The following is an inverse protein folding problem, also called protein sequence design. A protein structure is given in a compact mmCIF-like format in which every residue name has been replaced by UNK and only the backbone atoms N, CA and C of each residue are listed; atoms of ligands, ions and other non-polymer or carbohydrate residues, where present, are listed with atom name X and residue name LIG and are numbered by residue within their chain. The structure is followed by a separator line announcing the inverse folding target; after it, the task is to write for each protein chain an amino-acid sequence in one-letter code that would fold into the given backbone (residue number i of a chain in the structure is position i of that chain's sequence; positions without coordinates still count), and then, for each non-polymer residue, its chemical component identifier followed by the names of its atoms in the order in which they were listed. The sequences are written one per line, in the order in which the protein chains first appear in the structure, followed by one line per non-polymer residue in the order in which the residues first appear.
data_IF_532603645445
#
_entry.id   IF_532603645445
#
_cell.length_a   1.000
_cell.length_b   1.000
_cell.length_c   1.000
_cell.angle_alpha   90.00
_cell.angle_beta   90.00
_cell.angle_gamma   90.00
#
_symmetry.space_group_name_H-M   'P 1'
#
loop_
_entity.id
_entity.type
_entity.pdbx_description
1 polymer ?
#
# COMPACT_ATOMS: atom_id res chain seq x y z
N UNK A 1 -20.80 3.35 -35.56
CA UNK A 1 -19.66 4.30 -34.54
C UNK A 1 -20.34 4.43 -33.56
N UNK A 2 -19.77 3.71 -32.46
CA UNK A 2 -19.95 4.37 -30.94
C UNK A 2 -18.82 3.21 -30.46
N UNK A 3 -17.28 3.76 -30.34
CA UNK A 3 -16.42 2.87 -29.16
C UNK A 3 -16.61 3.77 -27.74
N UNK A 4 -17.74 4.01 -27.28
CA UNK A 4 -17.48 3.49 -25.60
C UNK A 4 -16.52 3.11 -25.20
N UNK A 5 -15.43 2.80 -25.04
CA UNK A 5 -14.44 1.67 -24.75
C UNK A 5 -14.71 2.60 -23.14
N UNK A 6 -14.91 1.85 -22.11
CA UNK A 6 -15.24 2.20 -20.95
C UNK A 6 -13.83 2.59 -20.66
N UNK A 7 -13.58 3.24 -19.59
CA UNK A 7 -12.27 3.72 -18.50
C UNK A 7 -11.40 2.15 -17.74
N UNK A 8 -12.76 0.90 -17.77
CA UNK A 8 -12.69 -0.05 -17.18
C UNK A 8 -11.81 -0.80 -18.44
N UNK A 9 -11.64 -0.88 -19.61
CA UNK A 9 -11.53 -1.45 -20.68
C UNK A 9 -10.04 -0.83 -20.65
N UNK A 10 -9.64 0.62 -20.69
CA UNK A 10 -8.64 0.96 -21.05
C UNK A 10 -7.41 0.28 -19.45
N UNK A 11 -8.26 0.54 -18.27
CA UNK A 11 -6.70 -0.12 -17.20
C UNK A 11 -6.75 -1.70 -17.22
N UNK A 12 -7.32 -2.40 -18.69
CA UNK A 12 -7.16 -3.65 -18.98
C UNK A 12 -6.18 -3.35 -19.99
N UNK A 13 -5.79 -2.53 -20.60
CA UNK A 13 -5.37 -2.93 -22.36
C UNK A 13 -4.20 -1.82 -22.32
N UNK A 14 -2.64 -2.29 -21.77
CA UNK A 14 -1.32 -1.68 -22.30
C UNK A 14 -1.21 -2.34 -23.86
N UNK A 15 -1.16 -1.05 -24.45
CA UNK A 15 -0.93 -1.30 -25.94
C UNK A 15 0.26 -1.76 -26.12
N UNK A 16 -0.13 -3.40 -26.82
CA UNK A 16 0.88 -4.31 -26.56
C UNK A 16 1.60 -5.40 -25.87
N UNK A 17 0.52 -5.21 -24.36
CA UNK A 17 0.45 -6.24 -23.48
C UNK A 17 -0.24 -6.84 -22.85
N UNK A 18 -0.70 -8.12 -22.70
CA UNK A 18 -1.87 -8.57 -21.76
C UNK A 18 -1.57 -8.14 -20.36
N UNK A 19 -2.56 -7.08 -19.88
CA UNK A 19 -2.21 -6.34 -18.24
C UNK A 19 -2.96 -5.54 -18.09
N UNK A 20 -2.84 -4.65 -16.64
CA UNK A 20 -3.40 -3.66 -16.16
C UNK A 20 -2.47 -3.17 -15.53
N UNK A 21 -2.37 -2.16 -15.58
CA UNK A 21 -2.02 -1.06 -14.14
C UNK A 21 -2.08 -1.46 -12.76
N UNK A 22 -1.40 -1.87 -11.87
CA UNK A 22 -1.24 -2.23 -10.30
C UNK A 22 -0.85 -0.94 -9.33
N UNK A 23 -1.12 -0.30 -8.38
CA UNK A 23 -0.78 0.41 -7.94
C UNK A 23 -1.12 -0.03 -6.41
N UNK A 24 -0.04 -0.06 -5.49
CA UNK A 24 -0.34 -0.17 -4.04
C UNK A 24 0.49 1.12 -3.15
N UNK A 25 0.44 1.13 -2.13
CA UNK A 25 1.31 1.50 -1.10
C UNK A 25 2.18 0.74 -0.32
N UNK A 26 3.43 0.76 -0.18
CA UNK A 26 4.55 -0.33 0.44
C UNK A 26 5.05 1.16 1.68
N UNK A 27 4.86 -0.37 2.92
CA UNK A 27 5.26 0.56 3.97
C UNK A 27 6.71 0.19 4.76
N UNK A 28 7.29 0.34 5.02
CA UNK A 28 8.67 0.27 5.85
C UNK A 28 8.85 1.37 7.33
N UNK A 29 8.23 0.63 8.36
CA UNK A 29 7.75 0.91 9.79
C UNK A 29 8.70 0.64 10.75
N UNK A 30 9.44 1.29 11.86
CA UNK A 30 9.71 0.78 13.14
C UNK A 30 8.42 0.55 14.12
N UNK A 31 8.35 -0.32 14.43
CA UNK A 31 7.41 -0.71 15.27
C UNK A 31 7.69 -0.71 17.11
N UNK A 32 8.81 0.09 17.18
CA UNK A 32 9.43 0.56 18.07
C UNK A 32 9.07 2.01 18.15
N UNK A 33 8.80 2.29 17.51
CA UNK A 33 9.07 4.05 17.11
C UNK A 33 8.57 4.85 18.22
N UNK A 34 6.99 4.39 18.62
CA UNK A 34 6.89 4.68 20.50
C UNK A 34 7.20 3.71 21.48
N UNK A 35 8.58 3.48 21.99
CA UNK A 35 8.78 2.60 23.09
C UNK A 35 7.49 1.22 22.87
N UNK A 36 7.48 0.79 21.54
CA UNK A 36 6.46 -0.50 21.34
C UNK A 36 5.74 -0.37 21.72
N UNK A 37 5.09 0.79 21.89
CA UNK A 37 3.70 1.09 21.86
C UNK A 37 2.71 0.63 20.55
N UNK A 38 1.30 0.32 20.47
CA UNK A 38 0.78 0.34 19.10
C UNK A 38 0.39 1.65 18.87
N UNK A 39 0.34 1.99 17.53
CA UNK A 39 0.13 3.15 16.37
C UNK A 39 -0.67 2.37 15.03
N UNK A 40 -1.05 3.42 14.43
CA UNK A 40 -1.89 2.83 12.75
C UNK A 40 -1.43 3.84 12.36
N UNK A 41 -1.08 3.83 11.29
CA UNK A 41 -0.77 4.39 10.03
C UNK A 41 -1.65 4.52 9.06
N UNK A 42 -2.80 5.41 9.00
CA UNK A 42 -3.92 5.71 8.27
C UNK A 42 -4.03 6.22 6.57
N UNK A 43 -4.34 5.32 5.55
CA UNK A 43 -3.94 6.03 4.56
C UNK A 43 -5.72 6.55 3.96
N UNK A 44 -5.30 7.96 3.10
CA UNK A 44 -6.76 8.16 2.52
C UNK A 44 -6.41 9.01 1.19
N UNK A 45 -7.41 8.47 0.36
CA UNK A 45 -7.99 9.41 -1.17
C UNK A 45 -8.74 10.66 -0.98
N UNK A 46 -7.64 11.97 -0.39
CA UNK A 46 -8.40 13.00 0.02
C UNK A 46 -9.47 14.05 -1.09
N UNK A 47 -9.66 15.36 -0.72
CA UNK A 47 -9.80 15.97 -1.68
C UNK A 47 -8.43 16.37 -2.11
N UNK A 48 -8.64 17.35 -2.90
CA UNK A 48 -7.55 18.81 -3.32
C UNK A 48 -6.79 19.54 -2.20
N UNK A 49 -5.17 19.83 -2.00
CA UNK A 49 -5.10 20.65 -0.81
C UNK A 49 -6.16 21.89 -1.16
N UNK A 50 -6.12 21.90 0.76
CA UNK A 50 -7.03 23.36 0.89
C UNK A 50 -8.46 23.27 1.14
N UNK A 51 -9.19 21.78 0.71
CA UNK A 51 -9.93 21.54 1.39
C UNK A 51 -10.23 20.50 2.19
N UNK A 52 -10.82 20.61 3.70
CA UNK A 52 -11.42 19.77 4.99
C UNK A 52 -11.44 18.44 4.19
N UNK A 53 -11.54 17.91 3.34
CA UNK A 53 -11.85 17.19 3.32
C UNK A 53 -10.72 15.90 3.11
N UNK A 54 -9.56 15.78 3.45
CA UNK A 54 -8.27 15.00 3.53
C UNK A 54 -8.29 13.46 4.63
N UNK A 55 -9.24 13.79 5.15
CA UNK A 55 -8.99 12.67 6.80
C UNK A 55 -10.55 12.06 6.74
N UNK A 56 -11.65 12.32 5.99
CA UNK A 56 -12.82 11.83 5.61
C UNK A 56 -12.92 10.70 5.60
N UNK A 57 -14.23 9.66 6.70
CA UNK A 57 -14.42 8.91 6.32
C UNK A 57 -14.69 8.22 5.04
N UNK A 58 -15.50 8.67 3.76
CA UNK A 58 -15.45 8.39 2.61
C UNK A 58 -14.11 8.58 1.96
N UNK A 59 -13.03 9.26 2.12
CA UNK A 59 -11.93 8.92 2.07
C UNK A 59 -10.62 8.15 2.45
N UNK A 60 -11.23 7.27 3.37
CA UNK A 60 -10.26 6.15 3.79
C UNK A 60 -10.24 5.07 2.72
N UNK A 61 -8.91 4.37 2.72
CA UNK A 61 -8.71 3.32 1.72
C UNK A 61 -8.08 2.44 2.65
N UNK A 62 -7.46 2.67 3.87
CA UNK A 62 -6.86 1.39 4.42
C UNK A 62 -5.59 1.88 5.75
N UNK A 63 -5.34 1.09 6.62
CA UNK A 63 -4.10 1.26 7.55
C UNK A 63 -3.46 0.24 7.50
N UNK A 64 -2.05 0.33 8.18
CA UNK A 64 -1.09 -0.61 8.59
C UNK A 64 -0.85 0.06 10.08
N UNK A 65 -1.39 -1.27 10.73
CA UNK A 65 -1.35 -1.45 12.38
C UNK A 65 -0.19 -1.95 13.09
N UNK A 66 0.41 -1.01 13.71
CA UNK A 66 1.77 -1.66 14.36
C UNK A 66 0.94 -2.27 16.14
N UNK A 67 1.40 -3.69 15.34
CA UNK A 67 0.97 -4.36 16.85
C UNK A 67 2.12 -4.32 17.94
N UNK A 68 2.23 -3.60 18.97
CA UNK A 68 3.34 -3.20 19.57
C UNK A 68 2.88 -3.90 21.52
N UNK A 69 3.07 -4.59 21.50
CA UNK A 69 3.32 -5.18 23.30
C UNK A 69 4.12 -4.09 24.12
N UNK A 70 4.05 -3.40 25.00
CA UNK A 70 4.01 -2.37 25.60
C UNK A 70 5.63 -3.20 26.73
N UNK A 71 6.85 -2.55 26.57
CA UNK A 71 7.57 -2.49 27.59
C UNK A 71 7.18 -2.67 28.86
N UNK A 72 6.36 -3.68 29.41
CA UNK A 72 5.95 -3.49 30.58
C UNK A 72 7.24 -3.49 31.68
N UNK A 73 7.40 -2.92 32.29
CA UNK A 73 8.30 -2.62 34.08
C UNK A 73 7.82 -4.16 35.03
N UNK A 74 7.33 -4.54 35.09
CA UNK A 74 6.35 -5.67 35.39
C UNK A 74 6.63 -6.83 34.23
N UNK A 75 7.44 -7.43 34.27
CA UNK A 75 7.82 -9.12 34.38
C UNK A 75 7.52 -9.86 33.17
N UNK A 76 6.70 -9.41 32.24
CA UNK A 76 6.43 -10.07 31.13
C UNK A 76 6.88 -9.35 29.82
N UNK A 77 7.82 -8.76 29.46
CA UNK A 77 8.51 -8.24 28.14
C UNK A 77 9.19 -9.79 27.33
N UNK A 78 8.10 -10.00 26.15
CA UNK A 78 8.97 -10.56 25.26
C UNK A 78 10.08 -10.73 24.51
N UNK A 79 11.03 -11.64 24.76
CA UNK A 79 12.65 -11.63 24.92
C UNK A 79 12.97 -11.63 23.90
N UNK A 80 12.25 -11.97 22.36
CA UNK A 80 12.62 -11.70 20.81
C UNK A 80 12.38 -10.20 20.76
N UNK A 81 11.13 -9.60 21.13
CA UNK A 81 10.41 -8.19 20.61
C UNK A 81 11.37 -7.09 21.66
N UNK A 82 12.86 -7.50 22.75
CA UNK A 82 13.42 -6.75 23.32
C UNK A 82 15.07 -6.63 22.08
N UNK A 83 14.95 -8.38 21.78
CA UNK A 83 16.09 -8.62 20.93
C UNK A 83 15.80 -7.44 19.47
N UNK A 84 14.19 -7.67 18.83
CA UNK A 84 14.48 -7.09 17.60
C UNK A 84 14.42 -5.49 17.41
N UNK A 85 13.80 -5.07 18.98
CA UNK A 85 14.28 -3.70 19.06
C UNK A 85 15.65 -2.98 19.14
N UNK A 86 16.64 -4.02 19.83
CA UNK A 86 17.76 -3.50 19.81
C UNK A 86 18.77 -3.81 18.99
N UNK A 87 18.06 -5.02 17.61
CA UNK A 87 18.24 -4.81 16.54
C UNK A 87 18.27 -3.92 15.35
N UNK A 88 17.32 -3.13 16.00
CA UNK A 88 16.56 -2.17 15.11
C UNK A 88 15.45 -2.97 14.04
N UNK A 89 15.06 -3.83 13.94
CA UNK A 89 14.45 -4.78 12.97
C UNK A 89 13.20 -4.51 12.88
N UNK A 90 13.18 -3.60 11.50
CA UNK A 90 12.21 -2.85 10.84
C UNK A 90 10.89 -3.98 10.24
N UNK A 91 10.07 -3.22 10.12
CA UNK A 91 8.68 -3.97 10.00
C UNK A 91 7.82 -3.73 8.39
N UNK A 92 7.13 -4.36 7.79
CA UNK A 92 7.02 -3.56 6.37
C UNK A 92 5.41 -4.36 6.20
N UNK A 93 4.33 -3.48 5.18
CA UNK A 93 3.32 -3.74 4.95
C UNK A 93 2.79 -3.38 3.89
N UNK A 94 1.66 -3.59 3.04
CA UNK A 94 1.23 -3.59 1.90
C UNK A 94 -0.11 -2.72 2.37
N UNK A 95 -0.57 -1.78 0.82
CA UNK A 95 -1.71 -1.41 0.88
C UNK A 95 -2.19 -1.64 -0.47
N UNK A 96 -3.12 -1.81 -0.60
CA UNK A 96 -3.77 -1.74 -2.49
C UNK A 96 -4.68 -0.79 -2.55
N UNK A 97 -4.05 -0.23 -3.47
CA UNK A 97 -4.63 1.03 -3.98
C UNK A 97 -5.70 0.75 -5.53
N UNK A 98 -5.69 -0.11 -6.48
CA UNK A 98 -5.86 -0.20 -7.70
C UNK A 98 -7.39 -0.20 -7.44
N UNK A 99 -7.91 -1.01 -6.28
CA UNK A 99 -9.34 -1.37 -6.07
C UNK A 99 -9.86 -0.06 -5.70
N UNK A 100 -9.31 0.84 -4.79
CA UNK A 100 -9.71 1.89 -4.56
C UNK A 100 -9.98 2.65 -5.43
N UNK A 101 -9.05 3.12 -6.68
CA UNK A 101 -9.04 3.79 -7.90
C UNK A 101 -9.91 3.48 -8.95
N UNK A 102 -10.23 2.09 -8.98
CA UNK A 102 -11.27 1.84 -9.95
C UNK A 102 -12.50 2.08 -9.16
N UNK A 103 -13.34 2.08 -8.14
CA UNK A 103 -14.22 2.89 -7.55
C UNK A 103 -14.24 4.50 -7.59
N UNK A 104 -13.52 5.03 -7.53
CA UNK A 104 -13.23 6.34 -7.45
C UNK A 104 -13.49 6.80 -9.22
N UNK A 105 -12.94 5.99 -10.18
CA UNK A 105 -13.10 6.48 -11.63
C UNK A 105 -14.74 5.67 -12.01
N UNK A 106 -15.36 4.84 -11.96
CA UNK A 106 -16.80 4.27 -11.75
C UNK A 106 -17.43 5.13 -10.91
N UNK A 107 -17.49 5.47 -9.97
CA UNK A 107 -18.51 6.37 -8.79
C UNK A 107 -18.37 8.17 -9.36
N UNK A 108 -17.24 8.21 -9.89
CA UNK A 108 -17.04 9.84 -10.63
C UNK A 108 -17.73 10.67 -9.08
N UNK A 109 -16.53 10.20 -8.08
CA UNK A 109 -16.79 11.09 -7.34
C UNK A 109 -16.49 12.64 -7.15
N UNK A 110 -17.50 13.22 -6.76
CA UNK A 110 -16.85 14.91 -7.15
C UNK A 110 -15.58 15.39 -6.26
N UNK A 111 -15.69 16.24 -6.81
CA UNK A 111 -14.11 16.76 -6.38
C UNK A 111 -12.84 16.51 -6.96
N UNK A 112 -12.90 15.64 -8.23
CA UNK A 112 -11.50 15.02 -8.42
C UNK A 112 -12.09 14.06 -9.27
N UNK A 113 -12.56 13.97 -10.12
CA UNK A 113 -12.72 12.95 -11.31
C UNK A 113 -11.04 11.97 -11.67
N UNK A 114 -11.21 11.10 -12.01
CA UNK A 114 -9.68 10.29 -12.73
C UNK A 114 -10.44 10.33 -14.21
N UNK A 115 -10.14 10.90 -15.18
CA UNK A 115 -11.05 10.50 -16.47
C UNK A 115 -10.52 10.06 -17.46
N UNK A 116 -8.92 9.52 -17.41
CA UNK A 116 -8.21 8.43 -17.67
C UNK A 116 -7.15 8.05 -17.10
N UNK A 117 -6.42 7.06 -17.13
CA UNK A 117 -5.45 5.78 -16.65
C UNK A 117 -4.31 6.45 -17.02
N UNK A 118 -3.95 7.11 -17.39
CA UNK A 118 -2.73 8.36 -17.42
C UNK A 118 -2.62 9.13 -16.04
N UNK A 119 -4.04 9.74 -15.66
CA UNK A 119 -4.17 10.67 -14.62
C UNK A 119 -4.03 9.96 -13.51
N UNK A 120 -3.59 8.60 -13.34
CA UNK A 120 -3.71 8.18 -12.38
C UNK A 120 -2.42 8.45 -10.93
N UNK A 121 -1.68 8.26 -11.80
CA UNK A 121 -0.12 8.70 -10.72
C UNK A 121 -0.19 10.10 -10.21
N UNK A 122 -0.59 11.36 -11.10
CA UNK A 122 -1.04 12.65 -10.85
C UNK A 122 -1.92 12.94 -9.50
N UNK A 123 -2.99 11.89 -9.99
CA UNK A 123 -3.98 12.01 -8.72
C UNK A 123 -3.41 11.83 -8.13
N UNK A 124 -2.96 10.40 -7.32
CA UNK A 124 -2.24 9.88 -5.98
C UNK A 124 -1.43 11.02 -5.83
N UNK A 125 -0.19 11.97 -6.54
CA UNK A 125 0.49 12.54 -5.70
C UNK A 125 -0.07 13.82 -5.12
N UNK A 126 -1.35 14.42 -5.58
CA UNK A 126 -2.64 15.25 -5.13
C UNK A 126 -3.30 14.84 -4.01
N UNK A 127 -3.72 13.56 -3.79
CA UNK A 127 -4.79 12.93 -3.30
C UNK A 127 -4.28 11.85 -1.64
N UNK A 128 -3.20 11.32 -2.62
CA UNK A 128 -2.77 10.18 -1.57
C UNK A 128 -2.55 11.23 -0.23
N UNK A 129 -2.73 11.12 0.84
CA UNK A 129 -2.70 11.24 2.07
C UNK A 129 -2.25 10.28 3.17
N UNK A 130 -1.57 10.66 4.43
CA UNK A 130 -1.58 9.62 5.55
C UNK A 130 -1.90 10.69 6.50
N UNK A 131 -1.79 9.88 8.11
CA UNK A 131 -1.53 10.66 9.03
C UNK A 131 -1.19 8.83 10.10
N UNK A 132 -0.47 9.45 10.87
CA UNK A 132 -0.52 8.38 12.34
C UNK A 132 -1.61 8.63 13.81
N UNK A 133 -1.69 7.84 13.97
CA UNK A 133 -2.69 7.56 15.20
C UNK A 133 -2.10 6.40 16.01
N UNK A 134 -2.22 7.29 17.45
CA UNK A 134 -1.37 6.61 18.59
C UNK A 134 -2.39 5.59 18.83
N UNK A 135 -2.36 4.62 19.70
CA UNK A 135 -3.55 3.79 20.43
C UNK A 135 -4.30 4.62 21.58
N UNK A 136 -5.72 4.99 20.80
CA UNK A 136 -6.28 5.63 21.83
C UNK A 136 -7.05 6.98 20.86
N UNK A 137 -6.56 7.32 19.94
CA UNK A 137 -7.00 8.13 18.40
C UNK A 137 -6.26 8.94 18.61
N UNK A 138 -5.45 9.73 19.18
CA UNK A 138 -4.71 10.57 19.13
C UNK A 138 -3.79 10.74 17.89
N UNK A 139 -3.55 11.87 16.81
CA UNK A 139 -3.36 12.30 15.76
C UNK A 139 -1.71 12.56 16.09
N UNK A 140 -0.39 11.70 15.33
CA UNK A 140 0.84 12.33 15.96
C UNK A 140 0.62 13.93 15.29
N UNK A 141 1.74 14.62 16.08
CA UNK A 141 1.38 15.94 15.66
C UNK A 141 3.28 15.99 14.66
N UNK A 142 3.11 17.63 14.10
CA UNK A 142 4.12 17.53 13.19
C UNK A 142 5.37 17.27 13.59
N UNK A 143 5.49 17.77 15.04
CA UNK A 143 7.02 18.00 15.72
C UNK A 143 7.10 16.73 16.30
N UNK A 144 6.49 15.76 16.45
CA UNK A 144 6.53 14.54 16.80
C UNK A 144 6.80 13.09 15.56
N UNK A 145 6.60 13.75 14.64
CA UNK A 145 7.42 13.10 13.32
C UNK A 145 8.67 12.34 13.35
N UNK A 146 9.43 13.23 14.17
CA UNK A 146 10.98 12.45 14.60
C UNK A 146 11.07 11.09 15.10
N UNK A 147 9.71 10.79 15.64
CA UNK A 147 10.15 9.48 16.37
C UNK A 147 9.47 8.67 15.29
N UNK A 148 9.66 9.36 14.21
CA UNK A 148 8.88 8.19 12.88
C UNK A 148 10.40 8.12 12.18
N UNK A 149 11.05 8.47 12.17
CA UNK A 149 12.66 8.73 11.33
C UNK A 149 12.87 7.59 10.40
N UNK A 150 12.56 6.16 10.77
CA UNK A 150 12.59 5.38 10.04
C UNK A 150 11.19 4.85 9.29
N UNK A 151 10.36 5.50 9.76
CA UNK A 151 9.19 5.15 8.67
C UNK A 151 9.34 5.95 7.24
N UNK A 152 8.92 4.89 6.02
CA UNK A 152 9.71 4.99 5.18
C UNK A 152 8.02 4.51 4.19
N UNK A 153 7.47 5.38 3.48
CA UNK A 153 6.40 5.25 2.99
C UNK A 153 6.11 5.42 1.18
N UNK A 154 5.88 4.55 -0.26
CA UNK A 154 6.47 4.35 -1.05
C UNK A 154 5.14 3.99 -2.01
N UNK A 155 5.04 4.71 -3.07
CA UNK A 155 3.79 4.08 -3.94
C UNK A 155 4.42 3.26 -4.72
N UNK A 156 4.20 1.96 -5.19
CA UNK A 156 4.56 0.95 -6.80
C UNK A 156 3.65 1.22 -7.47
N UNK A 157 4.22 0.97 -9.15
CA UNK A 157 3.15 0.67 -9.84
C UNK A 157 3.77 -0.50 -10.27
N UNK A 158 2.77 -1.91 -10.30
CA UNK A 158 2.94 -2.83 -10.93
C UNK A 158 1.87 -2.99 -11.88
N UNK A 159 2.49 -4.41 -12.39
CA UNK A 159 1.40 -5.22 -13.76
C UNK A 159 0.85 -6.07 -13.30
N UNK A 160 -0.83 -6.52 -13.83
CA UNK A 160 -1.45 -7.44 -13.19
C UNK A 160 -1.66 -8.04 -14.27
N UNK A 161 -1.75 -9.50 -14.15
CA UNK A 161 -2.17 -10.22 -15.46
C UNK A 161 -2.67 -11.34 -15.10
N UNK A 162 -4.21 -12.11 -16.21
CA UNK A 162 -4.90 -13.02 -15.54
C UNK A 162 -3.22 -14.16 -16.14
N UNK A 163 -3.26 -15.01 -15.42
CA UNK A 163 -2.99 -16.34 -15.85
C UNK A 163 -4.02 -17.13 -16.78
N UNK A 164 -3.47 -17.13 -18.27
CA UNK A 164 -4.23 -18.41 -19.02
C UNK A 164 -3.99 -19.72 -18.55
N UNK A 165 -4.93 -20.24 -18.09
CA UNK A 165 -5.01 -21.44 -17.74
C UNK A 165 -5.18 -22.28 -18.87
N UNK A 166 -4.99 -23.75 -19.21
CA UNK A 166 -4.90 -24.87 -20.19
C UNK A 166 -6.25 -24.64 -20.41
N UNK A 167 -6.85 -24.67 -21.56
CA UNK A 167 -8.68 -24.41 -21.59
C UNK A 167 -9.43 -26.12 -21.61
N UNK A 168 -8.83 -26.84 -20.67
CA UNK A 168 -9.32 -28.00 -20.82
C UNK A 168 -10.08 -28.75 -19.55
N UNK A 169 -9.96 -27.34 -18.61
CA UNK A 169 -10.79 -27.79 -17.22
C UNK A 169 -11.40 -26.29 -16.68
N UNK A 170 -12.86 -25.85 -16.28
CA UNK A 170 -13.23 -24.84 -15.97
C UNK A 170 -12.46 -24.42 -14.43
N UNK A 171 -11.30 -24.63 -14.46
CA UNK A 171 -10.46 -24.74 -13.12
C UNK A 171 -9.30 -23.18 -12.72
N UNK A 172 -9.88 -22.45 -12.19
CA UNK A 172 -9.04 -21.31 -11.63
C UNK A 172 -8.38 -19.90 -12.75
N UNK A 173 -9.43 -18.84 -12.33
CA UNK A 173 -8.40 -17.55 -13.18
C UNK A 173 -7.41 -17.36 -11.76
N UNK A 174 -6.16 -17.22 -12.02
CA UNK A 174 -5.61 -16.51 -11.09
C UNK A 174 -4.54 -15.61 -11.25
N UNK A 175 -4.46 -14.43 -10.57
CA UNK A 175 -3.64 -13.09 -11.01
C UNK A 175 -2.82 -13.02 -10.43
N UNK A 176 -1.97 -13.03 -11.63
CA UNK A 176 -0.13 -12.39 -11.35
C UNK A 176 -0.13 -10.89 -11.29
N UNK A 177 0.80 -10.72 -10.38
CA UNK A 177 1.22 -9.42 -10.04
C UNK A 177 2.66 -9.17 -9.86
N UNK A 178 3.34 -8.36 -11.07
CA UNK A 178 4.75 -8.55 -11.33
C UNK A 178 5.15 -6.78 -11.45
N UNK A 179 6.40 -6.65 -11.94
CA UNK A 179 7.14 -5.97 -12.24
C UNK A 179 6.94 -4.31 -11.66
N UNK A 180 6.94 -4.02 -10.23
CA UNK A 180 6.40 -3.22 -9.39
C UNK A 180 7.75 -2.26 -9.55
N UNK A 181 7.65 -1.07 -9.46
CA UNK A 181 8.32 0.35 -9.98
C UNK A 181 8.18 0.81 -9.23
N UNK A 182 9.09 1.84 -8.18
CA UNK A 182 8.80 2.99 -7.54
C UNK A 182 8.29 4.14 -7.98
N UNK A 183 7.36 4.74 -7.53
CA UNK A 183 6.78 6.21 -7.80
C UNK A 183 7.39 7.29 -6.85
N UNK A 184 8.39 7.72 -6.76
CA UNK A 184 8.70 8.46 -5.64
C UNK A 184 8.05 9.78 -5.72
N UNK A 185 7.82 10.47 -6.95
CA UNK A 185 6.85 12.10 -7.03
C UNK A 185 5.85 11.77 -6.42
N UNK A 186 4.99 10.85 -6.11
CA UNK A 186 3.87 10.57 -5.25
C UNK A 186 4.01 10.90 -3.73
N UNK A 187 5.15 10.53 -3.33
CA UNK A 187 5.25 10.85 -1.71
C UNK A 187 6.52 11.51 -1.36
N UNK A 188 7.40 11.66 -1.86
CA UNK A 188 7.99 12.95 -1.78
C UNK A 188 7.59 14.40 -1.42
N UNK A 189 8.40 15.13 -0.50
CA UNK A 189 8.14 16.21 0.55
C UNK A 189 7.01 16.11 1.46
N UNK A 190 6.29 14.60 1.56
CA UNK A 190 5.29 14.45 2.34
C UNK A 190 5.78 13.73 3.93
N UNK A 191 5.59 13.61 4.85
CA UNK A 191 5.80 13.45 6.21
C UNK A 191 6.31 11.83 5.97
N UNK A 192 7.38 11.60 6.38
CA UNK A 192 7.86 9.96 6.14
C UNK A 192 7.84 9.16 4.49
N UNK A 193 6.98 9.89 3.85
CA UNK A 193 7.26 9.45 2.27
C UNK A 193 9.04 9.25 1.99
N UNK A 194 8.73 8.92 0.82
CA UNK A 194 10.04 8.07 0.12
C UNK A 194 10.63 9.55 -0.76
N UNK A 195 11.55 9.80 -0.68
CA UNK A 195 11.99 11.07 -1.63
C UNK A 195 12.80 10.89 -3.13
N UNK A 196 12.83 11.33 -4.04
CA UNK A 196 13.07 11.14 -5.15
C UNK A 196 14.77 11.21 -5.72
N UNK A 197 15.41 11.06 -4.22
CA UNK A 197 16.75 10.57 -4.92
C UNK A 197 16.98 9.23 -4.19
N UNK A 198 16.18 8.78 -3.13
CA UNK A 198 16.27 7.34 -2.51
C UNK A 198 15.72 6.63 -3.39
N UNK A 199 16.04 5.07 -2.91
CA UNK A 199 15.43 3.77 -3.49
C UNK A 199 14.59 3.25 -2.18
N UNK A 200 13.54 2.74 -2.58
CA UNK A 200 12.57 1.81 -1.06
C UNK A 200 13.53 0.93 -0.34
N UNK A 201 13.64 0.55 0.86
CA UNK A 201 14.42 -0.41 1.14
C UNK A 201 13.71 -1.61 0.95
N UNK A 202 11.97 -1.40 0.50
CA UNK A 202 11.54 -3.13 -0.21
C UNK A 202 11.17 -2.69 -1.36
N UNK A 203 11.77 -2.85 -2.38
CA UNK A 203 11.23 -2.10 -3.79
C UNK A 203 10.15 -3.60 -4.19
N UNK A 204 10.58 -4.78 -3.63
CA UNK A 204 9.64 -6.44 -3.96
C UNK A 204 8.78 -5.93 -3.08
N UNK A 205 7.03 -6.82 -4.15
CA UNK A 205 6.12 -7.09 -3.08
C UNK A 205 6.19 -8.61 -2.43
N UNK A 206 6.00 -8.14 -0.88
CA UNK A 206 5.75 -9.34 -0.06
C UNK A 206 5.34 -10.68 -0.78
N UNK A 207 4.28 -11.01 -1.46
CA UNK A 207 4.30 -11.73 -2.14
C UNK A 207 4.89 -12.20 -3.82
N UNK A 208 6.23 -12.74 -3.68
CA UNK A 208 6.92 -13.13 -4.50
C UNK A 208 5.87 -14.25 -4.70
N UNK A 209 4.93 -14.42 -5.89
CA UNK A 209 4.85 -15.70 -6.34
C UNK A 209 5.25 -16.45 -7.61
N UNK A 210 6.71 -17.33 -6.11
CA UNK A 210 7.41 -18.20 -7.37
C UNK A 210 6.93 -19.61 -6.83
N UNK A 211 6.73 -19.92 -8.20
CA UNK A 211 6.71 -21.38 -8.86
C UNK A 211 6.86 -22.55 -7.79
N UNK A 212 6.41 -23.38 -7.66
CA UNK A 212 5.96 -24.36 -6.94
C UNK A 212 6.38 -24.82 -5.39
N UNK A 213 5.74 -23.80 -4.37
CA UNK A 213 5.69 -24.45 -3.53
C UNK A 213 4.50 -24.70 -2.94
N UNK A 214 4.07 -25.82 -3.57
CA UNK A 214 3.20 -27.19 -2.83
C UNK A 214 3.43 -28.14 -3.39
N UNK A 215 4.32 -28.93 -2.14
CA UNK A 215 4.31 -30.49 -2.23
C UNK A 215 3.01 -31.04 -1.77
N UNK A 216 2.09 -31.92 -2.57
CA UNK A 216 0.97 -32.80 -1.66
C UNK A 216 1.68 -32.98 -0.68
N UNK A 217 1.25 -33.15 0.83
CA UNK A 217 0.72 -33.77 1.56
C UNK A 217 1.22 -35.37 1.56
N UNK A 218 1.79 -36.12 1.64
CA UNK A 218 2.03 -37.70 1.71
C UNK A 218 0.77 -38.44 2.96
N UNK A 219 -0.08 -38.78 1.79
CA UNK A 219 -1.04 -39.65 2.86
C UNK A 219 0.14 -40.49 3.46
N UNK A 220 -0.70 -40.73 4.66
CA UNK A 220 -0.47 -41.73 5.80
C UNK A 220 -1.24 -43.03 5.46
N UNK A 221 -0.11 -44.25 5.17
CA UNK A 221 -0.48 -45.66 4.84
C UNK A 221 -1.20 -46.29 6.26
#
# INVERSE_FOLDING_TARGET
MDKSGTVFDEIRSYPGQKGWKDYIVNVVYDRYALDGLSYTIQFFLGGPPGKDTSFEKRSYIGHVYSFGGRQSSSGGSCNNCKKQAAAQVLSCAQVPLTIHLLHHIRDKIPDHSIENSDEIEDYLRLHLQWRVVKYGGEVISEEAWKDFSKLQISVLRGVGRIRSGNAQSAVSVSSLYSDYVPLPEITDGKPGGLQRDKTPENSEPFVQQNKNAVQPLHKAK
#
